data_IF_244704617180
#
_entry.id   IF_244704617180
#
_cell.length_a   1.000
_cell.length_b   1.000
_cell.length_c   1.000
_cell.angle_alpha   90.00
_cell.angle_beta   90.00
_cell.angle_gamma   90.00
#
_symmetry.space_group_name_H-M   'P 1'
#
loop_
_entity.id
_entity.type
_entity.pdbx_description
1 polymer ?
#
# COMPACT_ATOMS: atom_id res chain seq x y z
N UNK A 1 4.30 31.77 -9.24
CA UNK A 1 3.54 31.11 -9.90
C UNK A 1 3.96 29.92 -9.44
N UNK A 2 2.37 29.43 -8.79
CA UNK A 2 2.20 28.44 -8.33
C UNK A 2 2.01 27.23 -9.34
N UNK A 3 3.12 25.98 -9.65
CA UNK A 3 2.76 25.27 -11.14
C UNK A 3 1.48 24.47 -10.80
N UNK A 4 0.61 24.20 -11.45
CA UNK A 4 -0.72 22.94 -11.32
C UNK A 4 -0.67 21.71 -10.59
N UNK A 5 -1.12 21.35 -9.49
CA UNK A 5 -0.04 19.99 -9.27
C UNK A 5 -0.69 19.43 -10.58
N UNK A 6 0.66 18.34 -11.04
CA UNK A 6 0.46 17.16 -11.95
C UNK A 6 0.03 16.19 -11.72
N UNK A 7 -0.25 15.58 -12.94
CA UNK A 7 -0.41 13.82 -12.69
C UNK A 7 0.01 13.02 -12.79
N UNK A 8 0.23 11.84 -12.25
CA UNK A 8 1.20 10.24 -11.92
C UNK A 8 -0.05 9.56 -12.63
N UNK A 9 0.10 8.89 -13.12
CA UNK A 9 -0.66 7.82 -13.67
C UNK A 9 -0.02 5.93 -13.18
N UNK A 10 -0.97 5.81 -12.27
CA UNK A 10 0.02 4.48 -12.11
C UNK A 10 -0.63 3.51 -13.12
N UNK A 11 0.23 2.23 -13.24
CA UNK A 11 -0.22 1.13 -14.00
C UNK A 11 -1.07 0.63 -14.54
N UNK A 12 -1.75 0.14 -15.72
CA UNK A 12 -2.80 0.08 -15.76
C UNK A 12 -3.27 -1.56 -14.84
N UNK A 13 -4.21 -0.79 -13.89
CA UNK A 13 -4.78 -2.04 -13.06
C UNK A 13 -4.68 -3.52 -13.12
N UNK A 14 -4.32 -4.46 -13.02
CA UNK A 14 -4.33 -5.75 -13.32
C UNK A 14 -6.11 -5.89 -13.19
N UNK A 15 -6.46 -6.36 -14.62
CA UNK A 15 -7.88 -6.61 -14.76
C UNK A 15 -8.22 -7.56 -13.57
N UNK A 16 -7.79 -8.00 -13.19
CA UNK A 16 -8.09 -9.23 -12.05
C UNK A 16 -7.16 -9.20 -10.71
N UNK A 17 -7.63 -8.81 -9.51
CA UNK A 17 -7.00 -8.62 -8.21
C UNK A 17 -6.37 -10.08 -7.98
N UNK A 18 -5.25 -9.87 -7.48
CA UNK A 18 -3.96 -10.61 -7.21
C UNK A 18 -4.73 -11.36 -6.20
N UNK A 19 -5.75 -12.15 -6.27
CA UNK A 19 -6.58 -13.14 -4.99
C UNK A 19 -5.70 -13.81 -4.97
N UNK A 20 -5.09 -14.17 -3.90
CA UNK A 20 -5.25 -14.55 -2.57
C UNK A 20 -4.09 -14.01 -1.93
N UNK A 21 -4.68 -12.90 -0.80
CA UNK A 21 -4.00 -12.62 0.58
C UNK A 21 -4.53 -13.63 1.50
N UNK A 22 -5.16 -14.33 1.61
CA UNK A 22 -5.59 -15.50 2.31
C UNK A 22 -4.09 -16.03 3.32
N UNK A 23 -4.72 -15.25 4.63
CA UNK A 23 -3.37 -16.25 5.68
C UNK A 23 -4.06 -17.29 5.84
N UNK A 24 -2.60 -18.40 5.45
CA UNK A 24 -2.88 -19.45 6.50
C UNK A 24 -2.93 -20.01 7.74
N UNK A 25 -1.64 -18.94 8.04
CA UNK A 25 -1.66 -18.73 9.25
C UNK A 25 -0.73 -17.98 9.94
N UNK A 26 -0.41 -17.50 11.32
CA UNK A 26 0.74 -16.48 11.71
C UNK A 26 1.94 -17.31 12.21
N UNK A 27 3.03 -16.78 12.31
CA UNK A 27 4.11 -17.71 12.81
C UNK A 27 4.69 -16.52 14.01
N UNK A 28 5.81 -16.89 14.82
CA UNK A 28 6.65 -16.31 15.32
C UNK A 28 7.48 -15.01 14.69
N UNK A 29 7.18 -13.85 15.12
CA UNK A 29 8.42 -12.61 15.07
C UNK A 29 7.43 -12.03 13.48
N UNK A 30 6.56 -11.99 13.37
CA UNK A 30 5.62 -11.47 12.40
C UNK A 30 5.69 -11.96 10.97
N UNK A 31 5.90 -13.72 11.06
CA UNK A 31 5.84 -14.48 9.78
C UNK A 31 4.37 -14.78 9.88
N UNK A 32 4.16 -14.40 8.35
CA UNK A 32 2.79 -15.28 7.62
C UNK A 32 2.86 -15.55 6.83
N UNK A 33 2.26 -16.51 6.75
CA UNK A 33 1.95 -17.81 5.43
C UNK A 33 1.14 -17.31 5.07
N UNK A 34 1.25 -16.85 3.46
CA UNK A 34 -0.46 -17.48 2.05
C UNK A 34 -0.56 -18.40 2.09
N UNK A 35 -1.91 -18.99 2.01
CA UNK A 35 -2.05 -19.97 0.97
C UNK A 35 -1.31 -20.32 -0.14
N UNK A 36 -1.00 -19.32 -1.02
CA UNK A 36 -0.57 -19.61 -2.18
C UNK A 36 1.03 -20.57 -1.75
N UNK A 37 1.41 -20.62 -0.52
CA UNK A 37 2.95 -20.80 -0.10
C UNK A 37 4.15 -19.96 0.21
N UNK A 38 2.97 -18.79 -0.28
CA UNK A 38 4.47 -17.54 -0.08
C UNK A 38 4.58 -17.20 1.59
N UNK A 39 5.94 -16.93 1.81
CA UNK A 39 6.16 -16.16 3.21
C UNK A 39 6.12 -14.99 3.39
N UNK A 40 5.88 -14.02 4.03
CA UNK A 40 6.12 -12.85 4.01
C UNK A 40 5.99 -12.46 5.82
N UNK A 41 7.32 -11.59 5.88
CA UNK A 41 7.40 -10.74 7.15
C UNK A 41 6.83 -8.99 7.44
N UNK A 42 5.64 -9.10 8.24
CA UNK A 42 4.86 -8.04 8.56
C UNK A 42 6.05 -6.98 9.63
N UNK A 43 5.85 -6.05 9.70
CA UNK A 43 6.52 -5.28 11.02
C UNK A 43 5.78 -3.52 10.80
N UNK A 44 5.30 -3.32 11.71
CA UNK A 44 4.68 -2.27 12.66
C UNK A 44 5.48 -0.97 12.55
N UNK A 45 4.92 -0.26 11.37
CA UNK A 45 5.44 1.21 11.62
C UNK A 45 5.06 1.81 12.21
N UNK A 46 5.88 2.89 13.00
CA UNK A 46 5.82 3.62 14.09
C UNK A 46 5.00 4.99 13.62
N UNK A 47 3.94 5.23 14.04
CA UNK A 47 3.10 6.41 13.89
C UNK A 47 3.00 7.71 14.83
N UNK A 48 2.81 9.08 14.04
CA UNK A 48 3.17 10.34 14.60
C UNK A 48 2.24 11.32 14.04
N UNK A 49 2.48 12.39 14.66
CA UNK A 49 1.15 13.59 13.98
C UNK A 49 1.91 14.05 12.91
N UNK A 50 1.51 14.28 11.64
CA UNK A 50 1.53 14.98 10.07
C UNK A 50 0.63 15.86 10.08
N UNK A 51 -0.14 15.86 10.13
CA UNK A 51 -1.24 16.88 9.87
C UNK A 51 -1.23 18.33 10.94
N UNK A 52 -1.39 17.73 12.12
CA UNK A 52 -1.34 18.62 13.15
C UNK A 52 0.14 18.93 13.79
N UNK A 53 1.34 18.66 12.84
CA UNK A 53 2.49 19.32 13.31
C UNK A 53 2.74 20.59 13.95
N UNK A 54 3.71 20.34 15.23
CA UNK A 54 3.84 22.02 14.94
C UNK A 54 4.98 22.43 13.90
N UNK A 55 5.47 22.35 13.02
CA UNK A 55 6.83 22.43 12.13
C UNK A 55 6.57 21.43 10.73
N UNK A 56 6.66 21.78 9.68
CA UNK A 56 6.75 20.52 8.92
C UNK A 56 8.08 19.84 9.10
N UNK A 57 8.86 20.48 9.47
CA UNK A 57 10.04 19.52 9.89
C UNK A 57 9.51 18.60 10.61
N UNK A 58 8.33 18.85 11.69
CA UNK A 58 8.20 17.55 13.13
C UNK A 58 7.13 16.66 11.55
N UNK A 59 6.29 17.15 10.66
CA UNK A 59 5.62 16.43 9.67
C UNK A 59 6.36 15.25 9.11
N UNK A 60 7.34 15.27 9.01
CA UNK A 60 8.11 14.81 8.20
C UNK A 60 8.77 13.41 8.54
N UNK A 61 9.23 13.59 10.36
CA UNK A 61 10.17 12.77 11.23
C UNK A 61 9.01 11.37 11.06
N UNK A 62 7.81 11.27 11.22
CA UNK A 62 6.75 9.85 11.32
C UNK A 62 6.99 9.35 9.95
N UNK A 63 7.85 9.93 9.01
CA UNK A 63 8.16 9.41 7.64
C UNK A 63 9.59 8.41 7.42
N UNK A 64 10.45 9.04 8.33
CA UNK A 64 11.75 8.66 8.48
C UNK A 64 11.95 6.90 8.71
N UNK A 65 11.25 6.30 9.68
CA UNK A 65 11.34 5.02 9.76
C UNK A 65 11.28 4.58 8.27
N UNK A 66 10.11 4.20 7.37
CA UNK A 66 9.70 4.09 6.46
C UNK A 66 10.37 4.48 5.33
N UNK A 67 11.05 5.33 5.45
CA UNK A 67 11.85 5.59 4.18
C UNK A 67 13.35 5.42 4.07
N UNK A 68 13.79 5.11 5.35
CA UNK A 68 14.97 4.02 5.80
C UNK A 68 15.00 2.69 5.58
N UNK A 69 13.80 1.83 5.89
CA UNK A 69 13.47 0.51 5.19
C UNK A 69 13.56 0.52 3.77
N UNK A 70 12.71 1.46 2.97
CA UNK A 70 12.91 1.51 1.42
C UNK A 70 13.88 1.58 1.08
N UNK A 71 15.18 2.48 1.48
CA UNK A 71 16.19 1.95 1.43
C UNK A 71 17.25 1.20 2.03
N UNK A 72 16.80 0.33 2.76
CA UNK A 72 17.91 -0.61 2.98
C UNK A 72 17.66 -1.55 2.13
N UNK A 73 15.64 -1.65 2.00
CA UNK A 73 15.47 -2.85 1.01
C UNK A 73 15.95 -2.77 -0.49
N UNK A 74 16.12 -1.61 -0.75
CA UNK A 74 16.53 -0.98 -2.05
C UNK A 74 18.14 -1.71 -2.39
N UNK A 75 18.67 -1.44 -1.37
CA UNK A 75 20.13 -1.90 -1.38
C UNK A 75 20.49 -3.43 -0.77
N UNK A 76 19.35 -3.73 -0.65
CA UNK A 76 19.48 -5.55 -0.58
C UNK A 76 19.74 -6.10 -2.58
N UNK A 77 19.00 -5.58 -3.20
CA UNK A 77 18.93 -5.96 -4.81
C UNK A 77 20.44 -5.88 -5.50
N UNK A 78 20.77 -6.48 -5.75
CA UNK A 78 21.99 -6.76 -6.54
C UNK A 78 22.06 -7.07 -7.64
N UNK A 79 21.55 -5.87 -8.73
CA UNK A 79 21.32 -5.96 -10.13
C UNK A 79 22.93 -6.10 -10.68
N UNK A 80 22.59 -7.31 -11.39
CA UNK A 80 23.79 -7.25 -12.67
C UNK A 80 23.65 -5.87 -13.14
N UNK A 81 22.95 -5.28 -14.15
CA UNK A 81 23.03 -4.29 -15.26
C UNK A 81 22.06 -3.63 -14.68
N UNK A 82 22.02 -2.07 -14.75
CA UNK A 82 21.63 -1.05 -14.68
C UNK A 82 20.05 -1.12 -15.61
N UNK A 83 19.52 -2.20 -15.33
CA UNK A 83 18.15 -2.11 -16.65
C UNK A 83 17.19 -2.75 -16.36
N UNK A 84 16.11 -2.53 -15.91
CA UNK A 84 15.00 -2.76 -14.87
C UNK A 84 14.42 -3.96 -15.04
N UNK A 85 13.87 -4.33 -16.63
CA UNK A 85 13.50 -5.49 -17.08
C UNK A 85 14.84 -6.86 -16.48
N UNK A 86 15.44 -6.58 -16.21
CA UNK A 86 16.69 -7.40 -15.94
C UNK A 86 17.46 -7.36 -14.79
N UNK A 87 16.88 -6.68 -14.22
CA UNK A 87 17.14 -6.58 -12.38
C UNK A 87 15.95 -6.63 -11.54
N UNK A 88 14.61 -6.66 -12.11
CA UNK A 88 13.38 -7.06 -11.37
C UNK A 88 13.34 -8.01 -10.62
N UNK A 89 13.75 -9.31 -10.69
CA UNK A 89 13.68 -10.42 -10.29
C UNK A 89 14.49 -10.59 -8.84
N UNK A 90 14.95 -9.21 -8.92
CA UNK A 90 16.00 -8.84 -7.39
C UNK A 90 15.60 -8.05 -6.23
N UNK A 91 14.22 -7.28 -7.22
CA UNK A 91 13.84 -6.43 -6.28
C UNK A 91 12.51 -7.24 -4.93
N UNK A 92 12.91 -6.68 -3.69
CA UNK A 92 11.93 -6.66 -2.73
C UNK A 92 10.30 -6.37 -3.28
N UNK A 93 9.33 -7.62 -3.28
CA UNK A 93 8.12 -7.46 -2.81
C UNK A 93 7.83 -6.72 -1.78
N UNK A 94 7.21 -5.42 -1.47
CA UNK A 94 6.48 -5.39 -0.66
C UNK A 94 5.16 -4.82 -0.50
N UNK A 95 4.51 -5.18 0.90
CA UNK A 95 2.64 -4.18 1.14
C UNK A 95 3.46 -3.67 2.09
N UNK A 96 1.84 -2.44 2.16
CA UNK A 96 2.00 -1.42 2.90
C UNK A 96 0.52 -1.85 3.52
N UNK A 97 -0.06 -1.87 4.62
CA UNK A 97 -1.19 -1.90 5.00
C UNK A 97 -1.40 -1.15 6.04
N UNK A 98 -2.42 -0.38 5.97
CA UNK A 98 -2.62 0.73 6.86
C UNK A 98 -4.52 0.80 7.33
N UNK A 99 -4.64 0.35 8.49
CA UNK A 99 -5.88 0.04 9.06
C UNK A 99 -6.26 1.10 10.06
N UNK A 100 -7.66 1.80 9.53
CA UNK A 100 -8.07 2.89 10.68
C UNK A 100 -9.55 2.51 11.21
N UNK A 101 -9.71 2.16 12.14
CA UNK A 101 -10.93 1.55 12.57
C UNK A 101 -11.69 2.68 14.01
N UNK A 102 -12.71 2.93 13.52
CA UNK A 102 -13.73 3.78 15.21
C UNK A 102 -12.71 2.28 16.12
N UNK A 103 -12.74 3.01 17.23
CA UNK A 103 -12.35 2.58 18.19
C UNK A 103 -12.38 3.26 19.61
N UNK A 104 -12.27 3.14 20.80
CA UNK A 104 -12.01 4.11 22.01
C UNK A 104 -10.56 4.47 22.38
N UNK A 105 -10.60 5.33 23.46
CA UNK A 105 -9.46 5.87 24.00
C UNK A 105 -8.97 4.32 24.95
N UNK A 106 -7.29 4.41 24.58
CA UNK A 106 -6.73 3.72 25.66
C UNK A 106 -5.31 4.45 25.34
N UNK A 107 -4.48 4.99 26.31
CA UNK A 107 -3.55 5.88 26.66
C UNK A 107 -2.67 4.15 27.07
N UNK A 108 -1.25 4.27 26.38
CA UNK A 108 -0.13 3.54 26.18
C UNK A 108 1.02 3.57 27.37
N UNK A 109 0.70 4.79 28.07
CA UNK A 109 0.85 4.73 29.58
C UNK A 109 0.84 4.31 30.39
N UNK A 110 1.78 3.57 31.47
CA UNK A 110 1.47 2.66 32.36
C UNK A 110 1.04 2.83 33.22
N UNK A 111 1.97 4.53 33.72
CA UNK A 111 2.21 5.12 35.26
C UNK A 111 0.63 6.13 35.65
N UNK A 112 0.47 6.75 36.50
CA UNK A 112 -0.60 7.56 37.19
C UNK A 112 -1.03 8.10 35.99
N UNK A 113 -0.41 8.87 35.06
CA UNK A 113 -1.04 10.06 34.05
C UNK A 113 -1.70 9.07 33.16
N UNK A 114 -1.22 7.68 32.70
CA UNK A 114 -2.19 6.58 31.86
C UNK A 114 -3.63 6.46 32.53
N UNK A 115 -3.21 5.72 33.59
CA UNK A 115 -4.48 5.30 34.47
C UNK A 115 -5.46 6.84 34.65
N UNK A 116 -5.10 8.17 34.82
CA UNK A 116 -6.20 9.41 34.78
C UNK A 116 -6.29 9.47 33.22
N UNK A 117 -5.76 9.30 32.39
CA UNK A 117 -6.10 9.59 30.92
C UNK A 117 -7.38 8.30 30.32
N UNK A 118 -7.23 7.27 30.84
CA UNK A 118 -7.55 6.07 30.85
C UNK A 118 -9.07 6.06 31.19
N UNK A 119 -9.26 6.69 32.42
CA UNK A 119 -10.40 7.18 33.64
C UNK A 119 -11.18 8.08 32.44
N UNK A 120 -10.32 9.71 32.65
CA UNK A 120 -10.98 11.00 31.92
C UNK A 120 -11.18 10.55 30.68
N UNK A 121 -11.22 10.04 29.33
CA UNK A 121 -11.24 9.80 27.89
C UNK A 121 -11.68 8.69 28.14
N UNK A 122 -12.42 7.74 29.35
CA UNK A 122 -12.96 6.37 28.98
C UNK A 122 -14.20 6.38 28.15
N UNK A 123 -14.41 5.41 27.08
CA UNK A 123 -15.34 5.43 25.82
C UNK A 123 -15.31 6.66 24.70
N UNK A 124 -14.07 7.65 24.98
CA UNK A 124 -13.97 8.62 24.00
C UNK A 124 -13.73 7.89 22.48
N UNK A 125 -14.30 8.04 21.78
CA UNK A 125 -13.95 7.53 20.49
C UNK A 125 -13.06 8.35 19.62
N UNK A 126 -12.06 7.12 19.45
CA UNK A 126 -10.45 7.58 18.93
C UNK A 126 -10.58 6.48 17.66
N UNK A 127 -9.73 6.76 16.51
CA UNK A 127 -9.44 6.12 15.11
C UNK A 127 -8.54 5.01 15.73
N UNK A 128 -8.36 4.04 15.98
CA UNK A 128 -7.54 3.10 15.86
C UNK A 128 -6.13 3.21 14.90
N UNK A 129 -5.36 3.09 15.12
CA UNK A 129 -5.11 2.89 13.38
C UNK A 129 -3.21 2.34 13.53
N UNK A 130 -3.15 1.34 12.66
CA UNK A 130 -2.20 0.34 12.77
C UNK A 130 -1.56 0.50 11.13
N UNK A 131 -0.41 0.88 10.63
CA UNK A 131 0.62 1.01 9.82
C UNK A 131 1.52 -0.23 9.84
N UNK A 132 1.00 -1.23 8.63
CA UNK A 132 1.94 -2.45 8.59
C UNK A 132 3.38 -2.17 7.44
N UNK A 133 4.36 -2.45 7.62
CA UNK A 133 4.90 -3.30 5.77
C UNK A 133 5.49 -4.28 6.51
N UNK A 134 5.08 -4.86 5.58
CA UNK A 134 5.13 -6.40 4.52
C UNK A 134 6.05 -6.56 3.23
N UNK A 135 7.24 -7.67 3.63
CA UNK A 135 8.14 -7.81 3.02
C UNK A 135 8.57 -9.38 2.82
N UNK A 136 8.11 -9.73 1.16
CA UNK A 136 7.83 -11.29 1.53
C UNK A 136 9.44 -11.63 1.16
N UNK A 137 9.14 -12.79 1.68
CA UNK A 137 10.52 -13.40 2.80
C UNK A 137 11.14 -14.35 0.70
N UNK A 138 12.20 -14.50 0.59
CA UNK A 138 13.20 -15.47 -0.56
C UNK A 138 13.27 -16.61 -0.16
N UNK A 139 12.93 -17.88 -0.57
CA UNK A 139 13.75 -18.77 0.32
C UNK A 139 14.78 -19.19 -0.27
N UNK A 140 15.85 -19.96 0.63
CA UNK A 140 17.28 -20.36 -0.46
C UNK A 140 17.02 -20.97 -1.47
N UNK A 141 17.81 -20.49 -2.18
CA UNK A 141 17.96 -21.13 -4.07
C UNK A 141 18.63 -22.38 -3.49
N UNK A 142 18.41 -23.24 -3.87
CA UNK A 142 19.47 -24.63 -3.87
C UNK A 142 19.92 -24.79 -5.40
N UNK A 143 21.18 -25.61 -4.95
CA UNK A 143 21.71 -25.47 -6.06
C UNK A 143 21.30 -26.24 -7.88
N UNK A 144 20.07 -26.21 -7.96
CA UNK A 144 19.64 -25.65 -9.13
C UNK A 144 18.82 -24.63 -9.62
N UNK A 145 19.36 -23.49 -10.58
CA UNK A 145 18.83 -22.49 -10.92
C UNK A 145 17.19 -22.20 -11.17
N UNK A 146 17.13 -20.71 -11.75
CA UNK A 146 16.00 -19.81 -11.56
C UNK A 146 14.72 -20.59 -12.03
N UNK A 147 15.23 -22.03 -13.49
CA UNK A 147 13.84 -22.36 -13.98
C UNK A 147 13.48 -23.69 -12.77
N UNK A 148 14.23 -24.05 -12.16
CA UNK A 148 13.84 -25.09 -11.00
C UNK A 148 12.91 -24.51 -9.94
N UNK A 149 13.72 -23.42 -9.88
CA UNK A 149 12.45 -22.46 -8.77
C UNK A 149 11.22 -22.34 -8.81
N UNK A 150 10.56 -21.88 -9.67
CA UNK A 150 9.33 -21.11 -10.99
C UNK A 150 8.59 -22.99 -11.03
N UNK A 151 9.20 -24.31 -11.50
CA UNK A 151 9.10 -25.08 -11.85
C UNK A 151 8.54 -25.89 -10.32
N UNK A 152 9.38 -26.21 -9.36
CA UNK A 152 8.87 -26.10 -8.19
C UNK A 152 8.03 -25.59 -7.82
N UNK A 153 7.52 -24.50 -8.09
CA UNK A 153 6.27 -23.53 -7.51
C UNK A 153 5.09 -23.67 -7.97
N UNK A 154 4.98 -24.27 -9.29
CA UNK A 154 3.98 -24.67 -9.86
C UNK A 154 3.45 -26.35 -9.42
N UNK A 155 4.71 -27.09 -9.12
CA UNK A 155 4.41 -28.56 -9.02
C UNK A 155 4.21 -28.93 -7.51
N UNK A 156 4.57 -27.69 -6.43
CA UNK A 156 4.38 -27.95 -5.44
C UNK A 156 2.71 -27.58 -4.79
N UNK A 157 1.82 -26.53 -5.34
CA UNK A 157 0.55 -26.16 -5.14
C UNK A 157 -0.69 -27.50 -4.92
N UNK A 158 0.40 -28.77 -5.02
CA UNK A 158 -0.52 -30.21 -4.82
C UNK A 158 0.23 -31.09 -3.65
N UNK A 159 1.52 -31.14 -3.49
CA UNK A 159 1.68 -32.06 -2.46
C UNK A 159 3.45 -31.39 -1.12
N UNK A 160 3.06 -30.76 0.30
CA UNK A 160 3.63 -30.29 0.71
C UNK A 160 4.69 -29.32 0.60
N UNK A 161 4.08 -28.18 1.91
CA UNK A 161 5.29 -26.76 1.90
C UNK A 161 6.94 -26.52 1.36
N UNK A 162 7.27 -25.72 1.58
CA UNK A 162 9.04 -25.57 1.60
C UNK A 162 9.14 -24.99 2.99
N UNK A 163 10.09 -25.86 3.49
CA UNK A 163 10.29 -25.71 4.66
C UNK A 163 10.52 -24.32 5.24
N UNK A 164 9.79 -23.81 6.25
CA UNK A 164 10.39 -22.38 7.08
C UNK A 164 11.91 -22.31 7.32
N UNK A 165 12.85 -23.35 7.67
CA UNK A 165 14.13 -23.57 7.44
C UNK A 165 14.86 -22.83 6.07
N UNK A 166 14.09 -22.81 5.04
CA UNK A 166 14.75 -22.61 3.72
C UNK A 166 14.48 -20.79 3.70
N UNK A 167 13.73 -20.24 4.68
CA UNK A 167 13.25 -18.65 4.63
C UNK A 167 14.29 -18.09 5.62
N UNK A 168 14.87 -18.85 6.42
CA UNK A 168 15.12 -18.44 8.15
C UNK A 168 16.63 -17.52 7.82
N UNK A 169 17.36 -17.53 6.64
CA UNK A 169 18.54 -17.09 6.50
C UNK A 169 18.07 -15.09 5.58
N UNK A 170 16.83 -15.57 4.81
CA UNK A 170 16.22 -13.99 4.45
C UNK A 170 15.29 -13.35 5.51
N UNK A 171 14.96 -14.52 6.23
CA UNK A 171 14.15 -13.77 7.00
C UNK A 171 15.14 -12.91 8.45
N UNK A 172 16.16 -13.56 8.74
CA UNK A 172 17.41 -13.04 9.62
C UNK A 172 17.91 -11.47 9.35
N UNK A 173 18.26 -11.53 8.08
CA UNK A 173 18.16 -10.62 7.25
C UNK A 173 17.59 -9.13 7.41
N UNK A 174 16.28 -9.80 6.71
CA UNK A 174 15.07 -8.47 6.33
C UNK A 174 14.75 -8.11 7.86
N UNK A 175 14.54 -9.01 8.87
CA UNK A 175 14.39 -8.73 10.40
C UNK A 175 15.27 -7.88 11.08
N UNK A 176 16.81 -8.03 10.73
CA UNK A 176 17.39 -7.07 11.67
C UNK A 176 17.35 -5.76 10.64
N UNK A 177 16.87 -5.25 9.63
CA UNK A 177 17.31 -4.38 8.56
C UNK A 177 15.75 -3.54 9.50
N UNK A 178 14.34 -3.90 9.45
CA UNK A 178 13.64 -3.10 9.81
C UNK A 178 13.42 -3.07 11.09
N UNK A 179 13.92 -3.84 12.06
CA UNK A 179 14.35 -3.46 13.63
C UNK A 179 15.16 -2.20 13.63
N UNK A 180 16.18 -2.29 12.71
CA UNK A 180 17.66 -1.01 12.91
C UNK A 180 16.57 0.24 12.34
N UNK A 181 15.09 0.29 11.26
CA UNK A 181 14.81 1.19 11.00
C UNK A 181 14.09 1.65 11.98
N UNK A 182 13.49 1.39 13.16
CA UNK A 182 12.32 1.78 14.02
C UNK A 182 11.28 0.76 13.73
N UNK A 183 11.13 -0.12 13.05
CA UNK A 183 9.85 -0.38 12.95
C UNK A 183 9.82 -1.60 14.05
N UNK A 184 9.08 -2.14 14.51
CA UNK A 184 8.57 -3.53 15.49
C UNK A 184 7.90 -4.67 14.68
N UNK A 185 8.13 -6.16 15.56
CA UNK A 185 7.04 -6.84 15.04
C UNK A 185 5.57 -6.80 15.75
N UNK A 186 4.90 -6.68 15.15
CA UNK A 186 3.42 -6.74 15.28
C UNK A 186 2.80 -7.50 16.70
N UNK A 187 2.33 -6.74 17.20
CA UNK A 187 1.24 -7.67 18.66
C UNK A 187 0.64 -8.88 18.06
N UNK A 188 -0.20 -9.76 18.56
CA UNK A 188 -0.70 -10.61 18.19
C UNK A 188 -2.64 -9.95 18.08
N UNK A 189 -2.67 -8.80 19.20
CA UNK A 189 -4.01 -7.30 18.77
C UNK A 189 -4.07 -7.05 17.69
N UNK A 190 -2.77 -6.45 17.03
CA UNK A 190 -2.15 -5.72 16.05
C UNK A 190 -2.56 -6.69 14.84
N UNK A 191 -2.17 -7.96 14.89
CA UNK A 191 -2.23 -8.82 13.77
C UNK A 191 -3.88 -9.35 13.79
N UNK A 192 -4.46 -9.55 15.13
CA UNK A 192 -6.22 -9.73 14.87
C UNK A 192 -6.95 -8.51 14.31
N UNK A 193 -6.28 -7.46 14.80
CA UNK A 193 -7.14 -6.14 14.11
C UNK A 193 -6.75 -5.87 12.31
N UNK A 194 -5.86 -6.20 11.83
CA UNK A 194 -5.00 -6.34 10.63
C UNK A 194 -6.05 -7.23 9.84
N UNK A 195 -6.16 -8.91 10.45
CA UNK A 195 -7.08 -9.58 10.03
C UNK A 195 -8.79 -9.57 9.94
N UNK A 196 -9.01 -8.28 10.40
CA UNK A 196 -10.43 -8.27 10.56
C UNK A 196 -10.66 -6.44 10.14
N UNK A 197 -9.60 -6.20 9.36
CA UNK A 197 -9.96 -4.48 9.10
C UNK A 197 -11.25 -4.07 8.47
N UNK A 198 -12.19 -4.95 8.11
CA UNK A 198 -13.18 -4.39 7.45
C UNK A 198 -14.40 -4.60 8.80
N UNK A 199 -14.12 -5.78 10.00
CA UNK A 199 -15.10 -5.48 11.21
C UNK A 199 -15.09 -4.05 12.09
N UNK A 200 -15.91 -3.53 12.08
CA UNK A 200 -15.72 -2.41 13.45
C UNK A 200 -15.68 -3.01 14.58
N UNK A 201 -15.90 -3.64 15.13
CA UNK A 201 -16.21 -4.53 16.11
C UNK A 201 -15.12 -6.10 16.11
N UNK A 202 -14.19 -5.98 15.42
CA UNK A 202 -12.89 -6.99 15.23
C UNK A 202 -13.59 -7.95 15.25
N UNK A 203 -14.20 -8.90 14.73
CA UNK A 203 -14.74 -10.22 14.82
C UNK A 203 -14.41 -10.66 13.17
N UNK A 204 -13.48 -11.33 13.07
CA UNK A 204 -13.07 -12.02 11.77
C UNK A 204 -14.04 -12.78 11.17
N UNK A 205 -15.08 -13.08 11.98
CA UNK A 205 -16.32 -14.08 11.49
C UNK A 205 -17.58 -13.20 11.18
N UNK A 206 -17.39 -11.53 11.20
CA UNK A 206 -18.26 -10.42 10.72
C UNK A 206 -19.05 -10.67 9.38
N UNK A 207 -20.29 -11.11 9.51
CA UNK A 207 -21.15 -12.01 8.36
C UNK A 207 -21.03 -10.72 7.01
N UNK A 208 -20.80 -11.11 5.87
CA UNK A 208 -21.04 -9.72 4.51
C UNK A 208 -21.36 -10.21 3.20
N UNK A 209 -22.14 -9.27 3.07
CA UNK A 209 -23.23 -9.74 2.09
C UNK A 209 -22.37 -8.85 0.61
N UNK A 210 -22.11 -9.27 -0.35
CA UNK A 210 -21.55 -8.68 -1.74
C UNK A 210 -22.40 -8.36 -2.37
N UNK A 211 -22.68 -6.85 -3.33
CA UNK A 211 -23.31 -6.36 -4.29
C UNK A 211 -22.17 -6.18 -5.27
N UNK A 212 -22.57 -6.07 -6.77
CA UNK A 212 -21.90 -4.90 -7.79
C UNK A 212 -21.78 -3.72 -6.96
N UNK A 213 -20.27 -2.88 -7.54
CA UNK A 213 -19.43 -2.06 -6.75
C UNK A 213 -19.45 -2.01 -4.72
N UNK A 214 -20.28 -2.45 -4.20
CA UNK A 214 -19.61 -2.81 -2.69
C UNK A 214 -20.18 -3.76 -1.73
N UNK A 215 -19.74 -3.85 -0.43
CA UNK A 215 -20.11 -5.09 0.66
C UNK A 215 -20.49 -4.35 1.54
N UNK A 216 -21.76 -5.01 2.25
CA UNK A 216 -22.45 -4.90 3.23
C UNK A 216 -22.17 -5.69 4.40
N UNK A 217 -21.23 -5.17 4.98
CA UNK A 217 -20.83 -5.62 6.40
C UNK A 217 -21.61 -5.60 7.69
N UNK A 218 -22.30 -6.57 8.43
CA UNK A 218 -23.15 -7.00 9.39
C UNK A 218 -22.36 -6.88 10.73
N UNK A 219 -22.89 -6.08 11.73
CA UNK A 219 -22.91 -6.29 13.39
C UNK A 219 -22.72 -7.33 14.12
N UNK A 220 -23.65 -7.88 13.47
CA UNK A 220 -24.68 -9.15 13.88
C UNK A 220 -25.24 -9.79 12.93
N UNK A 221 -25.61 -11.22 13.44
CA UNK A 221 -26.46 -12.36 12.59
C UNK A 221 -27.95 -11.74 12.53
N UNK A 222 -28.21 -11.16 13.34
CA UNK A 222 -29.97 -10.69 13.44
C UNK A 222 -29.87 -9.78 12.38
N UNK A 223 -28.90 -8.63 12.00
CA UNK A 223 -29.33 -7.48 11.27
C UNK A 223 -28.75 -8.72 9.34
N UNK A 224 -27.95 -9.57 9.49
CA UNK A 224 -28.45 -10.35 8.51
C UNK A 224 -29.03 -11.05 8.40
N UNK A 225 -30.20 -11.75 9.09
CA UNK A 225 -31.56 -12.04 8.92
C UNK A 225 -32.65 -11.39 8.65
N UNK A 226 -32.66 -10.11 8.60
CA UNK A 226 -33.19 -8.91 8.64
C UNK A 226 -33.33 -8.54 7.41
N UNK A 227 -32.04 -8.17 6.97
CA UNK A 227 -31.72 -8.18 5.45
C UNK A 227 -32.02 -9.40 4.77
N UNK A 228 -32.16 -10.75 4.95
CA UNK A 228 -32.71 -11.93 4.27
C UNK A 228 -33.87 -11.66 4.05
N UNK A 229 -34.92 -11.40 4.89
CA UNK A 229 -36.05 -10.90 4.58
C UNK A 229 -36.41 -9.99 4.17
N UNK A 230 -35.70 -9.23 3.75
CA UNK A 230 -36.63 -8.19 3.05
C UNK A 230 -36.00 -8.35 1.44
N UNK A 231 -35.02 -8.72 1.16
CA UNK A 231 -34.45 -9.26 0.10
C UNK A 231 -33.30 -9.00 -0.21
N UNK A 232 -32.30 -10.08 -0.81
CA UNK A 232 -30.38 -10.03 -0.91
C UNK A 232 -30.06 -9.06 -1.96
N UNK A 233 -31.25 -9.20 -3.19
CA UNK A 233 -31.01 -8.32 -4.74
C UNK A 233 -30.94 -7.04 -4.54
N UNK A 234 -31.41 -6.32 -4.04
CA UNK A 234 -31.76 -5.00 -4.06
C UNK A 234 -31.38 -4.83 -2.65
N UNK A 235 -30.50 -3.76 -2.23
CA UNK A 235 -30.06 -3.22 -0.79
C UNK A 235 -30.46 -1.88 -0.96
N UNK A 236 -30.80 -1.28 -1.77
CA UNK A 236 -31.33 -0.16 -1.91
C UNK A 236 -32.82 0.18 -0.99
N UNK A 237 -33.19 -1.00 -0.79
CA UNK A 237 -34.85 -1.45 0.28
C UNK A 237 -33.66 -1.01 1.60
N UNK A 238 -32.85 -1.40 2.18
CA UNK A 238 -32.08 -1.49 3.74
C UNK A 238 -31.56 -0.53 4.30
N UNK A 239 -32.84 0.89 4.08
CA UNK A 239 -32.22 2.12 4.54
C UNK A 239 -32.19 2.49 6.09
N UNK A 240 -33.21 1.32 6.61
CA UNK A 240 -32.93 1.48 7.98
C UNK A 240 -32.74 0.42 9.07
N UNK A 241 -32.00 -0.63 8.03
CA UNK A 241 -31.70 -2.00 8.88
C UNK A 241 -30.02 -1.62 9.50
N UNK A 242 -30.05 -1.43 11.45
CA UNK A 242 -29.56 -1.24 12.07
C UNK A 242 -28.35 -2.41 12.03
N UNK A 243 -27.21 -1.95 12.25
CA UNK A 243 -26.25 -2.61 12.70
C UNK A 243 -25.42 -3.36 10.99
N UNK A 244 -25.30 -2.09 10.12
CA UNK A 244 -24.76 -2.50 8.92
C UNK A 244 -24.40 -1.54 8.35
N UNK A 245 -23.32 -1.60 7.86
CA UNK A 245 -22.42 -0.48 7.04
C UNK A 245 -22.10 -0.71 5.60
N UNK A 246 -21.89 0.04 4.79
CA UNK A 246 -21.16 -0.37 3.35
C UNK A 246 -20.01 0.05 3.46
N UNK A 247 -19.14 -0.89 2.51
CA UNK A 247 -17.84 -0.89 2.00
C UNK A 247 -17.60 -0.72 0.85
N UNK A 248 -16.97 -0.20 0.24
CA UNK A 248 -16.41 0.24 -1.30
C UNK A 248 -14.90 0.26 -1.11
N UNK A 249 -14.31 -0.68 -2.45
CA UNK A 249 -13.39 -0.43 -2.42
C UNK A 249 -12.68 -0.33 -4.11
N UNK A 250 -12.22 0.65 -3.61
CA UNK A 250 -11.73 1.27 -5.28
C UNK A 250 -9.93 1.16 -5.34
N UNK A 251 -9.49 1.58 -6.43
CA UNK A 251 -8.53 1.37 -7.11
C UNK A 251 -8.02 3.16 -6.93
N UNK A 252 -6.63 3.09 -6.52
CA UNK A 252 -6.15 3.98 -6.62
C UNK A 252 -5.86 4.53 -8.26
N UNK A 253 -6.05 5.47 -9.10
CA UNK A 253 -5.77 5.03 -10.49
C UNK A 253 -4.63 5.84 -10.73
N UNK A 254 -4.61 6.95 -10.07
CA UNK A 254 -3.73 8.28 -10.26
C UNK A 254 -3.55 9.09 -9.13
N UNK A 255 -2.52 9.44 -9.16
CA UNK A 255 -2.07 10.62 -7.88
C UNK A 255 -1.61 11.85 -8.59
N UNK A 256 -1.61 12.58 -7.99
CA UNK A 256 -1.43 14.25 -8.66
C UNK A 256 -0.34 14.84 -7.96
N UNK A 257 0.77 14.36 -7.60
CA UNK A 257 1.95 14.24 -7.21
C UNK A 257 3.17 14.91 -8.43
N UNK A 258 3.60 16.18 -8.03
CA UNK A 258 4.35 16.32 -8.89
C UNK A 258 5.49 16.26 -8.62
N UNK A 259 7.08 16.69 -8.66
CA UNK A 259 8.33 16.78 -8.44
C UNK A 259 8.43 17.69 -6.97
N UNK A 260 7.32 17.72 -6.16
CA UNK A 260 6.87 18.55 -5.13
C UNK A 260 8.08 18.28 -3.75
N UNK A 261 8.07 19.25 -3.39
CA UNK A 261 8.81 18.83 -1.83
C UNK A 261 7.44 18.04 -1.13
N UNK A 262 8.45 17.30 -0.06
CA UNK A 262 7.58 16.59 0.63
C UNK A 262 6.47 17.14 1.92
N UNK A 263 6.83 18.79 1.90
CA UNK A 263 6.54 19.48 2.64
C UNK A 263 4.93 20.51 1.90
N UNK A 264 4.69 20.26 0.73
CA UNK A 264 3.33 20.47 0.20
C UNK A 264 2.00 19.51 0.63
N UNK A 265 1.17 19.96 0.59
CA UNK A 265 0.27 19.32 1.35
C UNK A 265 -0.41 18.36 0.39
N UNK A 266 -0.21 18.34 -0.56
CA UNK A 266 -1.04 17.66 -1.72
C UNK A 266 0.11 16.56 -2.00
N UNK A 267 1.16 16.63 -1.64
CA UNK A 267 1.74 15.04 -1.32
C UNK A 267 1.54 13.99 -0.31
N UNK A 268 0.58 14.77 0.50
CA UNK A 268 0.09 14.06 2.01
C UNK A 268 -1.43 13.47 1.07
N UNK A 269 -1.44 12.71 -0.10
CA UNK A 269 -2.81 12.41 -0.40
C UNK A 269 -3.34 10.91 0.11
N UNK A 270 -2.69 10.37 0.94
CA UNK A 270 -3.20 9.37 2.20
C UNK A 270 -3.96 10.29 3.07
N UNK A 271 -3.86 11.26 3.63
CA UNK A 271 -4.51 11.98 4.43
C UNK A 271 -5.66 12.49 4.48
N UNK A 272 -5.60 13.01 2.93
CA UNK A 272 -6.85 13.08 2.35
C UNK A 272 -7.98 12.49 1.96
N UNK A 273 -7.38 10.86 1.54
CA UNK A 273 -8.32 9.88 1.61
C UNK A 273 -8.60 9.17 3.20
N UNK A 274 -8.11 9.70 4.15
CA UNK A 274 -8.01 9.43 5.60
C UNK A 274 -9.61 10.32 5.95
N UNK A 275 -9.98 11.66 5.82
CA UNK A 275 -10.87 12.63 5.84
C UNK A 275 -11.60 12.10 4.95
N UNK A 276 -12.04 10.91 4.11
CA UNK A 276 -13.26 10.52 3.57
C UNK A 276 -13.51 9.21 3.73
N UNK A 277 -13.46 8.93 5.39
CA UNK A 277 -13.85 7.41 5.85
C UNK A 277 -13.06 6.59 5.18
N UNK A 278 -11.99 6.73 5.14
CA UNK A 278 -10.66 5.42 4.89
C UNK A 278 -10.75 4.14 5.83
N UNK A 279 -10.56 2.98 5.53
CA UNK A 279 -11.28 2.33 7.19
C UNK A 279 -9.81 1.05 6.41
N UNK A 280 -9.30 0.91 5.09
CA UNK A 280 -8.69 0.48 5.05
C UNK A 280 -7.80 0.68 3.79
N UNK A 281 -6.14 1.03 3.76
CA UNK A 281 -5.31 1.29 2.44
C UNK A 281 -4.19 0.26 2.38
N UNK A 282 -3.96 -0.40 0.89
CA UNK A 282 -3.09 -1.68 0.71
C UNK A 282 -2.39 -0.47 -0.61
N UNK A 283 -1.29 -1.10 -0.26
CA UNK A 283 -0.07 -0.31 -1.06
C UNK A 283 0.61 -1.69 -1.28
N UNK A 284 0.89 -2.34 -2.28
CA UNK A 284 1.95 -2.99 -3.00
C UNK A 284 2.90 -2.73 -4.11
N UNK A 285 4.02 -3.70 -4.55
CA UNK A 285 4.66 -3.33 -5.79
C UNK A 285 6.32 -3.86 -5.17
N UNK A 286 7.21 -3.50 -6.05
CA UNK A 286 8.71 -4.07 -5.97
C UNK A 286 9.11 -2.94 -6.04
N UNK A 287 10.08 -3.06 -4.68
CA UNK A 287 11.31 -2.10 -4.15
C UNK A 287 12.48 -1.73 -5.31
N UNK A 288 12.55 -0.96 -5.94
CA UNK A 288 13.84 -0.73 -7.76
C UNK A 288 14.61 0.51 -6.86
N UNK A 289 15.82 0.37 -6.79
CA UNK A 289 17.18 0.89 -6.57
C UNK A 289 17.12 1.87 -7.30
N UNK A 290 17.11 3.67 -6.71
CA UNK A 290 17.11 4.35 -7.18
C UNK A 290 18.33 4.68 -8.11
N UNK A 291 19.32 4.12 -8.27
CA UNK A 291 20.67 3.83 -9.55
C UNK A 291 19.74 3.13 -10.62
N UNK A 292 18.84 2.75 -10.38
CA UNK A 292 18.23 1.93 -11.79
C UNK A 292 17.09 2.66 -12.31
N UNK A 293 16.23 3.60 -11.32
CA UNK A 293 15.30 4.11 -11.44
C UNK A 293 16.16 5.31 -12.34
N UNK A 294 17.36 6.11 -12.25
CA UNK A 294 17.76 6.84 -12.84
C UNK A 294 18.53 6.26 -13.89
N UNK A 295 18.73 5.51 -14.12
CA UNK A 295 19.36 4.66 -15.80
C UNK A 295 18.08 4.39 -16.57
N UNK A 296 16.80 4.21 -16.52
CA UNK A 296 15.45 4.40 -16.73
C UNK A 296 15.14 5.37 -17.15
N UNK A 297 15.15 6.47 -16.74
CA UNK A 297 14.52 7.97 -16.77
C UNK A 297 16.05 8.32 -17.73
N UNK A 298 17.11 8.06 -17.74
CA UNK A 298 18.31 8.60 -19.18
C UNK A 298 17.37 7.80 -20.13
N UNK A 299 16.96 6.69 -20.13
CA UNK A 299 16.77 6.18 -21.55
C UNK A 299 15.74 6.55 -21.97
N UNK A 300 14.83 6.95 -21.00
CA UNK A 300 13.41 7.69 -21.39
C UNK A 300 13.70 8.63 -22.48
N UNK A 301 14.77 9.48 -21.51
CA UNK A 301 14.87 10.87 -21.88
C UNK A 301 15.51 10.63 -23.47
N UNK A 302 16.24 9.97 -23.72
CA UNK A 302 17.24 9.93 -25.28
C UNK A 302 16.22 9.14 -26.16
N UNK A 303 15.02 8.42 -25.79
CA UNK A 303 14.38 8.25 -26.60
C UNK A 303 13.45 9.19 -27.23
N UNK A 304 12.84 10.32 -25.88
CA UNK A 304 12.28 10.85 -26.66
C UNK A 304 13.09 12.26 -27.68
N UNK A 305 14.12 12.92 -27.18
CA UNK A 305 15.34 12.97 -27.79
C UNK A 305 15.32 12.88 -29.01
N UNK A 306 15.49 11.63 -29.05
CA UNK A 306 15.49 10.88 -30.52
C UNK A 306 14.39 10.87 -31.63
N UNK A 307 12.87 11.16 -31.17
CA UNK A 307 11.76 10.95 -31.89
C UNK A 307 11.87 12.41 -32.27
N UNK A 308 12.01 13.23 -31.17
CA UNK A 308 11.80 14.84 -31.59
C UNK A 308 12.79 15.46 -32.68
N UNK A 309 14.05 14.37 -32.87
CA UNK A 309 14.93 14.46 -33.32
C UNK A 309 14.82 13.72 -35.06
N UNK A 310 13.89 12.98 -34.85
CA UNK A 310 13.77 12.22 -36.26
C UNK A 310 12.27 13.14 -36.79
N UNK A 311 11.51 13.78 -36.26
CA UNK A 311 10.08 14.86 -36.13
C UNK A 311 10.61 15.53 -37.11
N UNK A 312 11.57 16.38 -36.66
CA UNK A 312 11.99 17.59 -36.83
C UNK A 312 13.28 17.65 -38.42
N UNK A 313 13.71 15.98 -38.46
CA UNK A 313 14.19 15.79 -39.86
C UNK A 313 13.15 15.34 -40.81
N UNK A 314 11.98 14.82 -40.58
CA UNK A 314 10.52 15.01 -41.68
C UNK A 314 9.86 15.73 -41.80
N UNK A 315 10.89 16.84 -41.22
CA UNK A 315 9.75 18.78 -41.57
C UNK A 315 8.67 18.12 -40.82
N UNK A 316 8.11 17.64 -39.64
CA UNK A 316 6.94 17.62 -38.89
C UNK A 316 6.76 18.59 -37.81
N UNK A 317 6.05 19.02 -37.80
CA UNK A 317 6.43 20.48 -36.11
C UNK A 317 5.84 19.13 -34.90
N UNK A 318 6.69 19.88 -33.58
CA UNK A 318 6.72 18.64 -32.38
C UNK A 318 5.39 19.00 -31.77
N UNK A 319 5.03 18.10 -31.06
CA UNK A 319 4.10 18.33 -30.69
C UNK A 319 3.86 18.67 -29.16
N UNK A 320 3.45 19.80 -28.57
CA UNK A 320 3.45 20.35 -27.21
C UNK A 320 3.41 19.15 -25.84
N UNK A 321 2.87 18.59 -26.26
CA UNK A 321 2.83 17.05 -25.41
C UNK A 321 4.25 16.63 -25.35
N UNK A 322 5.17 16.63 -26.39
CA UNK A 322 6.49 15.69 -26.52
C UNK A 322 7.61 16.80 -25.56
N UNK A 323 7.11 18.20 -25.55
CA UNK A 323 8.30 19.10 -25.39
C UNK A 323 7.87 19.05 -23.42
N UNK A 324 6.69 18.94 -23.44
CA UNK A 324 6.12 19.26 -21.86
C UNK A 324 6.83 17.58 -21.07
N UNK A 325 6.36 16.46 -21.96
CA UNK A 325 7.01 15.11 -21.27
C UNK A 325 8.76 14.71 -21.29
N UNK A 326 9.50 15.58 -22.17
CA UNK A 326 10.51 15.80 -22.31
C UNK A 326 11.33 16.86 -21.37
N UNK A 327 10.32 17.74 -20.82
CA UNK A 327 11.06 18.56 -20.03
C UNK A 327 10.84 18.07 -18.70
N UNK A 328 9.86 16.77 -18.12
CA UNK A 328 9.73 16.37 -17.09
C UNK A 328 10.13 15.22 -16.92
N UNK A 329 10.73 14.11 -17.63
CA UNK A 329 11.99 13.23 -17.79
C UNK A 329 13.48 13.76 -17.20
N UNK A 330 13.61 15.03 -17.78
CA UNK A 330 14.46 15.74 -17.83
C UNK A 330 14.67 16.11 -16.15
N UNK A 331 13.81 16.46 -15.38
CA UNK A 331 13.69 17.14 -14.18
C UNK A 331 13.31 16.00 -13.34
N UNK A 332 13.04 15.22 -13.73
CA UNK A 332 13.11 13.20 -12.57
C UNK A 332 13.96 13.00 -12.80
N UNK A 333 15.33 13.01 -14.09
CA UNK A 333 16.25 12.31 -14.21
C UNK A 333 17.49 13.23 -12.98
N UNK A 334 16.85 14.22 -13.05
CA UNK A 334 18.45 15.37 -12.79
C UNK A 334 18.21 15.44 -10.84
N UNK A 335 16.85 14.98 -10.60
CA UNK A 335 16.56 14.50 -9.25
C UNK A 335 17.34 13.61 -8.78
N UNK A 336 17.40 12.58 -9.63
CA UNK A 336 17.52 10.86 -9.47
C UNK A 336 19.30 11.15 -9.57
N UNK A 337 19.63 11.78 -10.25
CA UNK A 337 21.05 12.03 -10.58
C UNK A 337 22.18 12.01 -9.16
N UNK A 338 21.71 13.00 -8.13
CA UNK A 338 21.93 13.34 -6.72
C UNK A 338 21.63 12.51 -5.72
N UNK A 339 21.03 11.38 -6.04
CA UNK A 339 20.62 10.30 -5.05
C UNK A 339 19.06 10.13 -4.70
N UNK A 340 18.30 10.09 -5.69
CA UNK A 340 16.78 10.30 -5.45
C UNK A 340 16.55 8.87 -4.76
N UNK A 341 15.24 8.97 -4.04
CA UNK A 341 14.62 8.15 -3.22
C UNK A 341 14.62 6.48 -3.56
N UNK A 342 14.64 5.56 -3.47
CA UNK A 342 14.29 4.19 -4.18
C UNK A 342 12.37 4.46 -5.10
N UNK A 343 12.35 3.63 -5.76
CA UNK A 343 10.91 3.56 -6.55
C UNK A 343 10.24 3.31 -6.42
N UNK A 344 8.88 2.86 -5.75
CA UNK A 344 8.16 1.44 -6.36
C UNK A 344 7.63 1.48 -7.75
N UNK A 345 7.66 0.39 -7.78
CA UNK A 345 7.37 0.02 -9.25
C UNK A 345 6.27 -1.44 -9.66
N UNK A 346 5.56 -1.35 -10.47
CA UNK A 346 4.30 -2.31 -10.50
C UNK A 346 3.23 -2.29 -9.59
N UNK A 347 3.12 -0.67 -9.20
CA UNK A 347 2.38 -0.73 -7.73
C UNK A 347 0.82 -0.66 -7.76
N UNK A 348 0.27 -1.44 -6.93
CA UNK A 348 -0.86 -1.45 -6.82
C UNK A 348 -1.30 -0.74 -5.90
N UNK A 349 -2.56 0.12 -5.53
CA UNK A 349 -3.17 0.83 -4.76
C UNK A 349 -4.64 0.56 -4.52
N UNK A 350 -4.99 -0.03 -3.66
CA UNK A 350 -6.60 -0.38 -2.89
C UNK A 350 -6.86 0.35 -1.79
N UNK A 351 -7.44 1.22 -1.66
CA UNK A 351 -8.49 1.61 -0.92
C UNK A 351 -9.98 1.26 -0.55
N UNK A 352 -10.14 0.79 0.69
CA UNK A 352 -11.57 0.73 1.54
C UNK A 352 -12.14 1.70 1.95
N UNK A 353 -13.17 2.52 1.35
CA UNK A 353 -13.73 3.39 2.43
C UNK A 353 -15.37 2.98 2.77
N UNK A 354 -15.62 3.31 3.99
CA UNK A 354 -16.88 3.36 4.55
C UNK A 354 -17.66 4.45 4.02
N UNK A 355 -19.22 3.89 3.57
CA UNK A 355 -19.69 4.42 2.62
C UNK A 355 -20.17 3.82 1.18
N UNK A 356 -21.27 4.15 0.59
CA UNK A 356 -21.70 3.52 -0.68
C UNK A 356 -20.90 3.90 -1.99
N UNK A 357 -21.18 3.31 -3.20
CA UNK A 357 -20.77 3.99 -4.40
C UNK A 357 -20.48 5.09 -4.67
N UNK A 358 -22.30 5.58 -4.57
CA UNK A 358 -22.40 6.86 -5.17
C UNK A 358 -21.43 8.26 -4.22
N UNK A 359 -20.92 7.63 -3.28
CA UNK A 359 -19.97 8.83 -2.72
C UNK A 359 -18.71 9.03 -3.74
N UNK A 360 -18.46 7.79 -4.55
CA UNK A 360 -16.68 7.91 -5.30
C UNK A 360 -16.89 8.63 -6.20
N UNK A 361 -17.84 8.86 -7.19
CA UNK A 361 -18.15 9.65 -8.19
C UNK A 361 -18.29 11.21 -7.33
N UNK A 362 -18.55 11.39 -6.52
CA UNK A 362 -18.90 12.79 -5.93
C UNK A 362 -17.69 13.18 -5.52
N UNK A 363 -16.36 12.50 -5.52
CA UNK A 363 -15.29 12.89 -4.30
C UNK A 363 -13.88 13.09 -5.42
N UNK A 364 -13.92 12.83 -6.85
CA UNK A 364 -12.97 13.21 -7.88
C UNK A 364 -12.55 14.61 -8.40
N UNK A 365 -13.23 16.06 -7.93
CA UNK A 365 -13.26 16.62 -8.77
C UNK A 365 -12.48 17.74 -8.30
N UNK A 366 -11.87 17.60 -6.93
CA UNK A 366 -10.64 18.43 -6.17
C UNK A 366 -9.43 17.81 -5.37
N UNK A 367 -9.41 16.55 -5.43
CA UNK A 367 -8.54 15.56 -4.30
C UNK A 367 -7.14 15.75 -5.10
N UNK A 368 -6.05 15.51 -4.28
CA UNK A 368 -4.69 14.56 -4.78
C UNK A 368 -4.25 13.41 -5.81
N UNK A 369 -5.49 12.62 -5.97
CA UNK A 369 -5.85 11.71 -6.05
C UNK A 369 -6.89 11.32 -7.14
N UNK A 370 -7.25 10.47 -7.82
CA UNK A 370 -8.37 9.64 -8.26
C UNK A 370 -8.85 8.09 -8.60
N UNK A 371 -9.82 7.74 -8.08
CA UNK A 371 -9.98 6.55 -7.90
C UNK A 371 -11.04 6.02 -8.39
N UNK A 372 -10.60 4.80 -9.11
CA UNK A 372 -11.51 3.83 -10.08
C UNK A 372 -12.33 2.83 -9.49
N UNK A 373 -13.20 2.58 -9.76
CA UNK A 373 -14.14 1.44 -9.17
C UNK A 373 -13.83 -0.01 -9.65
N UNK A 374 -13.41 -0.91 -8.85
CA UNK A 374 -12.88 -2.06 -9.43
C UNK A 374 -14.39 -2.84 -10.11
N UNK A 375 -14.14 -2.81 -10.90
CA UNK A 375 -15.15 -3.64 -11.84
C UNK A 375 -14.84 -5.56 -11.47
#
# INVERSE_FOLDING_TARGET
>A
MRGRPRTLELPSAHTQPDWPTTVRGTLSGGRVQGTDGSLWLYYTVPLGIVEDAKSVAESLLPGHPLRNAFDQLAAMATPRFNRRQSAKSTYRRVRLLLVNLPGVYRSSNSGALGTFQNTAFAGEPVPQRILVLGVRLAPRMGSGGFRSALDSMVTFMSTQGIPLSDFDEDFARVSQTLSRCGLSVPSDDELDVLASWWSTRRNRGTPMLSHPAHLHVFDDVNSTEAAARIGVSDCAQWTDLPGQYQLTVASVSQVLIGLGSADDPWTRWVAHLRRENLLALSIQGLVEPAKVTAAELRRVRKQYEADVSERLAQGKMNRGDQDEMLHEVTEFEQAYQTGGPPSLIDSSVLAALNGGRQDLSRRSTSQPYELAEMA
#
